data_IF_387451666314
#
_entry.id   IF_387451666314
#
_cell.length_a   1.000
_cell.length_b   1.000
_cell.length_c   1.000
_cell.angle_alpha   90.00
_cell.angle_beta   90.00
_cell.angle_gamma   90.00
#
_symmetry.space_group_name_H-M   'P 1'
#
loop_
_entity.id
_entity.type
_entity.pdbx_description
1 polymer ?
#
# COMPACT_ATOMS: atom_id res chain seq x y z
N UNK A 1 51.72 -45.27 -22.17
CA UNK A 1 50.82 -44.08 -22.27
C UNK A 1 49.66 -43.66 -22.12
N UNK A 2 49.09 -43.67 -21.16
CA UNK A 2 47.22 -44.20 -21.27
C UNK A 2 46.44 -42.25 -21.56
N UNK A 3 45.58 -42.63 -22.09
CA UNK A 3 44.31 -41.90 -22.60
C UNK A 3 43.64 -41.40 -21.11
N UNK A 4 43.59 -40.57 -20.70
CA UNK A 4 42.59 -39.98 -19.59
C UNK A 4 41.06 -39.70 -20.45
N UNK A 5 40.25 -40.39 -19.54
CA UNK A 5 38.79 -40.53 -19.80
C UNK A 5 37.98 -39.14 -18.86
N UNK A 6 37.96 -38.33 -19.54
CA UNK A 6 37.47 -37.28 -18.69
C UNK A 6 35.71 -37.57 -18.94
N UNK A 7 35.12 -37.90 -17.89
CA UNK A 7 33.70 -38.38 -17.16
C UNK A 7 32.86 -37.21 -17.28
N UNK A 8 32.30 -36.93 -18.70
CA UNK A 8 31.09 -35.56 -18.16
C UNK A 8 30.09 -35.47 -16.80
N UNK A 9 29.93 -34.68 -16.22
CA UNK A 9 29.17 -34.63 -14.80
C UNK A 9 27.95 -35.00 -15.96
N UNK A 10 27.30 -36.12 -14.94
CA UNK A 10 25.70 -36.75 -15.02
C UNK A 10 24.95 -35.54 -14.42
N UNK A 11 23.94 -35.14 -15.39
CA UNK A 11 22.96 -34.19 -14.93
C UNK A 11 22.17 -35.02 -13.76
N UNK A 12 22.30 -34.91 -12.76
CA UNK A 12 21.09 -35.55 -11.29
C UNK A 12 20.01 -35.17 -11.89
N UNK A 13 19.39 -36.09 -12.23
CA UNK A 13 17.67 -35.72 -12.19
C UNK A 13 17.06 -35.43 -11.09
N UNK A 14 16.18 -34.53 -10.73
CA UNK A 14 15.71 -33.78 -9.57
C UNK A 14 14.74 -35.19 -9.02
N UNK A 15 14.90 -35.32 -7.54
CA UNK A 15 14.37 -36.50 -7.00
C UNK A 15 13.42 -37.05 -6.89
N UNK A 16 12.02 -37.80 -7.24
CA UNK A 16 10.81 -37.28 -7.13
C UNK A 16 10.34 -37.29 -6.14
N UNK A 17 10.57 -36.85 -4.63
CA UNK A 17 9.90 -36.10 -3.35
C UNK A 17 9.78 -34.54 -3.96
N UNK A 18 11.60 -34.04 -5.05
CA UNK A 18 11.61 -32.77 -5.30
C UNK A 18 10.50 -31.93 -6.37
N UNK A 19 9.91 -32.92 -7.27
CA UNK A 19 9.16 -32.68 -8.54
C UNK A 19 7.61 -32.85 -7.62
N UNK A 20 7.36 -33.94 -6.90
CA UNK A 20 5.86 -33.90 -6.09
C UNK A 20 6.29 -32.09 -5.22
N UNK A 21 7.17 -32.09 -4.47
CA UNK A 21 7.10 -30.65 -3.68
C UNK A 21 6.43 -29.48 -4.82
N UNK A 22 7.18 -29.46 -5.79
CA UNK A 22 7.28 -27.94 -6.89
C UNK A 22 6.11 -28.51 -7.81
N UNK A 23 5.09 -29.50 -7.68
CA UNK A 23 3.77 -29.11 -8.34
C UNK A 23 3.27 -29.37 -6.83
N UNK A 24 3.19 -29.12 -6.19
CA UNK A 24 2.32 -28.99 -4.54
C UNK A 24 2.25 -27.69 -4.69
N UNK A 25 3.70 -27.13 -4.39
CA UNK A 25 3.72 -25.72 -4.35
C UNK A 25 3.06 -24.98 -5.08
N UNK A 26 3.18 -25.31 -6.91
CA UNK A 26 2.60 -24.97 -8.05
C UNK A 26 1.48 -25.03 -7.95
N UNK A 27 0.13 -25.65 -7.33
CA UNK A 27 -0.75 -25.86 -7.02
C UNK A 27 -1.46 -24.92 -6.11
N UNK A 28 -0.77 -24.50 -4.68
CA UNK A 28 -0.93 -23.91 -4.17
C UNK A 28 -0.77 -22.14 -4.31
N UNK A 29 0.17 -22.30 -5.36
CA UNK A 29 0.15 -20.41 -5.52
C UNK A 29 -0.37 -20.59 -7.25
N UNK A 30 -1.36 -21.55 -7.56
CA UNK A 30 -2.21 -21.22 -8.44
C UNK A 30 -3.66 -21.27 -8.24
N UNK A 31 -3.66 -21.72 -6.73
CA UNK A 31 -5.27 -21.74 -5.87
C UNK A 31 -5.03 -20.27 -5.32
N UNK A 32 -3.89 -19.96 -4.72
CA UNK A 32 -3.42 -18.60 -3.93
C UNK A 32 -4.27 -17.59 -5.01
N UNK A 33 -3.23 -17.70 -6.11
CA UNK A 33 -3.70 -16.67 -7.26
C UNK A 33 -4.82 -16.40 -7.85
N UNK A 34 -6.04 -17.51 -7.83
CA UNK A 34 -7.34 -17.74 -8.43
C UNK A 34 -8.26 -17.12 -6.59
N UNK A 35 -7.47 -17.62 -6.13
CA UNK A 35 -8.31 -16.50 -4.85
C UNK A 35 -8.13 -15.05 -4.97
N UNK A 36 -7.03 -14.89 -4.94
CA UNK A 36 -6.35 -13.21 -5.01
C UNK A 36 -7.55 -12.71 -6.31
N UNK A 37 -7.51 -13.39 -7.22
CA UNK A 37 -7.97 -13.25 -8.83
C UNK A 37 -9.86 -12.60 -8.44
N UNK A 38 -10.35 -14.09 -7.46
CA UNK A 38 -11.96 -13.98 -7.64
C UNK A 38 -12.37 -13.26 -6.94
N UNK A 39 -11.51 -12.97 -5.39
CA UNK A 39 -11.61 -11.87 -4.37
C UNK A 39 -11.57 -10.14 -4.75
N UNK A 40 -10.64 -10.00 -5.90
CA UNK A 40 -10.68 -8.81 -6.28
C UNK A 40 -11.69 -8.29 -7.72
N UNK A 41 -12.09 -9.63 -8.18
CA UNK A 41 -13.00 -9.63 -9.24
C UNK A 41 -14.51 -9.52 -8.60
N UNK A 42 -14.46 -10.07 -7.57
CA UNK A 42 -16.20 -9.97 -6.53
C UNK A 42 -16.13 -8.84 -5.94
N UNK A 43 -15.08 -8.28 -5.76
CA UNK A 43 -15.33 -6.88 -4.70
C UNK A 43 -15.15 -5.54 -5.32
N UNK A 44 -14.36 -5.43 -6.39
CA UNK A 44 -14.37 -4.61 -7.56
C UNK A 44 -15.81 -3.94 -8.20
N UNK A 45 -16.89 -4.38 -8.55
CA UNK A 45 -18.26 -3.97 -8.86
C UNK A 45 -18.76 -3.73 -7.71
N UNK A 46 -18.64 -4.21 -6.79
CA UNK A 46 -19.03 -3.40 -5.42
C UNK A 46 -18.48 -1.95 -5.02
N UNK A 47 -16.67 -2.36 -5.14
CA UNK A 47 -16.31 -0.32 -5.06
C UNK A 47 -16.39 -0.10 -6.18
N UNK A 48 -16.96 0.07 -7.63
CA UNK A 48 -17.46 1.06 -8.60
C UNK A 48 -18.67 1.36 -8.59
N UNK A 49 -19.65 0.97 -7.83
CA UNK A 49 -21.02 1.82 -7.79
C UNK A 49 -21.44 2.30 -6.03
N UNK A 50 -22.75 2.40 -5.78
CA UNK A 50 -22.55 2.99 -4.12
C UNK A 50 -21.32 2.38 -3.05
N UNK A 51 -21.04 1.31 -3.21
CA UNK A 51 -20.35 0.85 -2.21
C UNK A 51 -18.85 1.23 -1.75
N UNK A 52 -18.49 2.11 -2.94
CA UNK A 52 -17.36 2.62 -2.44
C UNK A 52 -17.21 4.35 -2.15
N UNK A 53 -16.35 5.62 -1.74
CA UNK A 53 -16.37 6.43 -1.67
C UNK A 53 -16.10 7.09 -2.69
N UNK A 54 -16.35 8.30 -3.44
CA UNK A 54 -15.97 8.93 -4.42
C UNK A 54 -14.66 9.33 -4.26
N UNK A 55 -13.86 8.89 -5.39
CA UNK A 55 -12.63 9.80 -4.81
C UNK A 55 -12.46 11.49 -5.58
N UNK A 56 -13.45 11.85 -6.32
CA UNK A 56 -13.71 13.06 -6.59
C UNK A 56 -13.81 13.98 -5.23
N UNK A 57 -14.41 13.61 -3.69
CA UNK A 57 -14.26 13.97 -2.75
C UNK A 57 -13.43 14.68 -2.50
N UNK A 58 -11.75 14.34 -3.32
CA UNK A 58 -10.79 14.62 -2.74
C UNK A 58 -10.34 16.20 -3.34
N UNK A 59 -11.24 16.22 -4.50
CA UNK A 59 -10.33 17.90 -5.28
C UNK A 59 -10.89 18.80 -4.68
N UNK A 60 -11.94 18.43 -3.49
CA UNK A 60 -12.64 19.58 -2.07
C UNK A 60 -12.27 18.89 -0.81
N UNK A 61 -10.12 18.73 -0.91
CA UNK A 61 -9.95 18.01 0.56
C UNK A 61 -9.45 19.09 1.51
N UNK A 62 -10.76 19.50 2.15
CA UNK A 62 -10.94 19.84 2.89
C UNK A 62 -10.90 19.29 4.59
N UNK A 63 -9.68 18.62 4.85
CA UNK A 63 -9.48 17.85 6.50
C UNK A 63 -10.41 18.93 7.78
N UNK A 64 -10.91 18.48 8.57
CA UNK A 64 -11.10 18.98 9.57
C UNK A 64 -10.25 19.46 10.05
N UNK A 65 -10.01 20.53 10.54
CA UNK A 65 -8.43 21.78 11.18
C UNK A 65 -9.46 22.01 12.68
N UNK A 66 -9.03 22.17 13.54
CA UNK A 66 -8.83 22.64 14.64
C UNK A 66 -9.49 24.50 14.97
N UNK A 67 -10.11 24.44 15.68
CA UNK A 67 -10.88 25.89 15.84
C UNK A 67 -9.80 26.23 17.04
N UNK A 68 -9.39 27.61 16.87
CA UNK A 68 -8.32 27.98 17.81
C UNK A 68 -9.00 28.99 18.95
N UNK A 69 -8.86 28.92 20.17
CA UNK A 69 -9.28 30.12 20.86
C UNK A 69 -8.02 31.00 21.07
N UNK A 70 -8.54 32.45 21.04
CA UNK A 70 -7.45 33.12 21.54
C UNK A 70 -7.87 34.09 23.15
N UNK A 71 -7.01 34.45 23.60
CA UNK A 71 -7.82 35.16 24.89
C UNK A 71 -7.71 36.69 24.32
N UNK A 72 -7.85 37.78 25.36
CA UNK A 72 -8.35 39.01 24.79
C UNK A 72 -7.07 39.85 24.44
N UNK A 73 -5.83 39.57 24.91
CA UNK A 73 -4.37 39.62 23.97
C UNK A 73 -4.12 39.02 22.80
N UNK A 74 -5.10 38.21 22.03
CA UNK A 74 -4.43 37.79 21.07
C UNK A 74 -3.67 36.66 21.05
N UNK A 75 -3.20 35.91 22.71
CA UNK A 75 -2.60 34.66 22.79
C UNK A 75 -3.51 33.44 22.84
N UNK A 76 -2.75 32.62 21.51
CA UNK A 76 -3.42 31.09 21.55
C UNK A 76 -3.39 30.39 23.28
N UNK A 77 -4.66 30.21 23.08
CA UNK A 77 -5.37 29.56 24.62
C UNK A 77 -5.35 28.05 24.54
N UNK A 78 -6.79 27.65 23.04
CA UNK A 78 -6.89 26.16 23.43
C UNK A 78 -6.78 25.76 21.77
N UNK A 79 -7.02 24.73 20.92
CA UNK A 79 -7.71 24.43 20.06
C UNK A 79 -8.75 23.46 20.53
N UNK A 80 -9.71 23.29 19.60
CA UNK A 80 -11.29 22.92 19.70
C UNK A 80 -11.27 22.19 18.89
N UNK A 81 -10.70 21.00 18.48
CA UNK A 81 -11.09 19.92 17.44
C UNK A 81 -10.59 18.27 18.59
N UNK A 82 -11.41 17.26 17.49
CA UNK A 82 -10.93 16.23 17.96
C UNK A 82 -9.53 15.78 17.29
N UNK A 83 -8.63 16.21 16.30
CA UNK A 83 -7.98 16.38 15.47
C UNK A 83 -6.99 17.53 15.69
N UNK A 84 -5.82 17.67 15.98
CA UNK A 84 -4.85 19.08 15.91
C UNK A 84 -4.34 18.78 14.92
N UNK A 85 -4.58 19.57 13.33
CA UNK A 85 -4.69 19.66 11.89
C UNK A 85 -4.09 21.06 11.62
N UNK A 86 -2.97 21.22 11.15
CA UNK A 86 -2.59 22.27 10.11
C UNK A 86 -2.25 22.05 8.84
N UNK A 87 -3.27 22.28 7.94
CA UNK A 87 -2.92 22.03 6.60
C UNK A 87 -1.86 22.56 5.60
N UNK A 88 -0.95 22.12 5.49
CA UNK A 88 0.28 22.62 4.88
C UNK A 88 0.69 22.08 3.35
N UNK A 89 0.34 23.11 2.19
CA UNK A 89 1.24 22.85 1.37
C UNK A 89 2.41 22.48 0.96
N UNK A 90 2.66 21.44 -0.24
CA UNK A 90 3.75 20.48 0.16
C UNK A 90 5.40 21.05 -0.57
N UNK A 91 5.33 22.32 -1.16
CA UNK A 91 5.91 23.11 -1.55
C UNK A 91 6.71 23.69 0.34
N UNK A 92 6.00 24.11 1.32
CA UNK A 92 6.48 24.32 2.30
C UNK A 92 6.69 23.08 3.31
N UNK A 93 6.41 21.98 2.73
CA UNK A 93 7.12 21.04 3.30
C UNK A 93 8.36 20.43 3.15
N UNK A 94 9.76 20.70 4.17
CA UNK A 94 10.88 20.85 4.07
C UNK A 94 11.29 19.31 3.14
N UNK A 95 12.03 19.10 2.41
CA UNK A 95 12.17 18.48 1.23
C UNK A 95 12.70 16.76 2.10
N UNK A 96 13.30 16.68 3.08
CA UNK A 96 14.38 16.17 4.16
C UNK A 96 12.71 15.14 4.41
N UNK A 97 12.28 16.12 5.09
CA UNK A 97 10.87 15.39 5.90
C UNK A 97 9.53 14.31 5.26
N UNK A 98 9.28 14.73 3.81
CA UNK A 98 8.70 14.24 2.75
C UNK A 98 9.93 12.91 2.35
N UNK A 99 10.70 13.04 2.17
CA UNK A 99 12.33 12.27 1.77
C UNK A 99 12.25 10.94 2.61
N UNK A 100 12.12 11.42 4.18
CA UNK A 100 12.13 10.80 5.23
C UNK A 100 10.87 9.24 5.22
N UNK A 101 9.34 10.20 5.12
CA UNK A 101 8.83 9.13 4.97
C UNK A 101 8.66 8.57 3.36
N UNK A 102 8.98 8.83 2.78
CA UNK A 102 9.12 8.29 1.57
C UNK A 102 10.08 6.68 1.11
N UNK A 103 11.04 7.14 1.74
CA UNK A 103 12.24 5.97 2.41
C UNK A 103 12.05 4.54 3.09
N UNK A 104 10.83 5.61 4.04
CA UNK A 104 10.83 4.26 4.93
C UNK A 104 9.35 3.49 4.07
N UNK A 105 8.43 4.25 4.05
CA UNK A 105 6.71 3.78 3.72
C UNK A 105 6.63 3.32 2.43
N UNK A 106 7.41 4.33 1.42
CA UNK A 106 7.08 4.02 -0.27
C UNK A 106 8.13 4.59 -0.90
N UNK A 107 9.61 3.63 -1.09
CA UNK A 107 10.44 4.29 -1.61
C UNK A 107 10.50 4.64 -3.17
N UNK A 108 9.71 3.76 -4.11
CA UNK A 108 9.20 3.69 -5.35
C UNK A 108 7.70 4.55 -5.77
N UNK A 109 7.54 5.72 -4.51
CA UNK A 109 6.33 6.44 -4.85
C UNK A 109 6.35 7.01 -6.01
N UNK A 110 7.02 8.01 -6.79
CA UNK A 110 6.66 8.50 -8.02
C UNK A 110 6.76 7.41 -9.36
N UNK A 111 7.35 5.95 -8.97
CA UNK A 111 7.99 4.99 -10.22
C UNK A 111 6.80 4.25 -10.04
N UNK A 112 5.27 4.40 -9.06
CA UNK A 112 4.35 3.20 -9.65
C UNK A 112 2.84 4.08 -9.67
N UNK A 113 1.72 3.54 -10.20
CA UNK A 113 0.31 4.24 -9.93
C UNK A 113 -0.51 3.60 -8.93
N UNK A 114 -0.27 3.63 -7.60
CA UNK A 114 -1.09 3.12 -6.57
C UNK A 114 -0.78 1.93 -6.35
N UNK A 115 0.30 1.05 -7.20
CA UNK A 115 0.31 -0.23 -6.29
C UNK A 115 2.04 -0.84 -7.32
N UNK A 116 2.79 -1.13 -6.18
CA UNK A 116 4.39 -1.09 -6.30
C UNK A 116 4.18 -2.68 -6.68
N UNK A 117 4.44 -3.27 -7.86
CA UNK A 117 4.22 -4.78 -8.27
C UNK A 117 5.46 -5.54 -7.78
N UNK A 118 6.65 -4.63 -8.11
CA UNK A 118 8.07 -5.10 -7.36
C UNK A 118 8.35 -5.04 -6.08
N UNK A 119 7.45 -4.80 -5.26
CA UNK A 119 7.08 -5.08 -3.53
C UNK A 119 6.57 -5.31 -3.61
N UNK A 120 5.28 -5.90 -3.85
CA UNK A 120 4.12 -6.75 -3.81
C UNK A 120 4.99 -8.22 -3.84
N UNK A 121 5.52 -8.19 -5.29
CA UNK A 121 6.11 -9.90 -5.21
C UNK A 121 7.55 -10.07 -4.65
N UNK A 122 8.02 -8.98 -4.18
CA UNK A 122 9.55 -8.78 -3.56
C UNK A 122 9.00 -9.25 -1.80
N UNK A 123 7.99 -8.46 -1.34
CA UNK A 123 7.25 -9.51 0.12
C UNK A 123 6.74 -10.69 -0.11
N UNK A 124 5.70 -10.82 -1.50
CA UNK A 124 5.24 -12.19 -1.05
C UNK A 124 6.54 -13.32 -1.12
N UNK A 125 7.53 -13.16 -2.03
CA UNK A 125 8.86 -13.91 -1.83
C UNK A 125 9.15 -14.02 -0.95
N UNK A 126 9.66 -13.16 0.10
CA UNK A 126 10.16 -13.06 1.57
C UNK A 126 9.41 -14.08 2.45
N UNK A 127 7.78 -13.67 2.10
CA UNK A 127 7.18 -13.73 2.96
C UNK A 127 7.32 -15.83 3.20
N UNK A 128 6.86 -15.81 1.65
CA UNK A 128 7.35 -17.73 1.73
C UNK A 128 8.96 -18.22 2.03
N UNK A 129 10.07 -17.74 1.93
CA UNK A 129 11.32 -17.84 2.52
C UNK A 129 10.91 -17.97 3.73
N UNK A 130 10.47 -16.97 4.54
CA UNK A 130 10.52 -17.12 5.85
C UNK A 130 10.04 -17.71 6.52
N UNK A 131 8.75 -18.42 5.64
CA UNK A 131 7.59 -18.81 6.45
C UNK A 131 6.51 -18.08 7.20
N UNK A 132 6.91 -16.55 7.16
CA UNK A 132 6.05 -15.45 7.65
C UNK A 132 5.58 -15.07 7.38
N UNK A 133 4.31 -14.09 7.88
CA UNK A 133 3.75 -13.31 6.94
C UNK A 133 3.82 -11.39 7.16
N UNK A 134 4.95 -11.60 7.47
CA UNK A 134 5.45 -9.69 7.96
C UNK A 134 5.77 -8.80 7.57
N UNK A 135 5.93 -9.29 6.07
CA UNK A 135 5.87 -8.19 4.92
C UNK A 135 5.16 -7.33 4.54
N UNK A 136 4.95 -5.98 4.74
CA UNK A 136 3.74 -5.11 3.81
C UNK A 136 4.30 -4.96 2.91
N UNK A 137 3.06 -4.91 2.07
CA UNK A 137 3.10 -4.16 0.64
C UNK A 137 2.32 -2.54 -0.04
N UNK A 138 1.95 -2.28 1.01
CA UNK A 138 1.07 -1.33 1.17
C UNK A 138 1.74 -0.01 0.63
N UNK A 139 1.36 0.56 -0.27
CA UNK A 139 2.23 1.98 -0.47
C UNK A 139 1.33 3.45 0.23
N UNK A 140 1.95 4.42 -0.18
CA UNK A 140 1.95 6.00 0.22
C UNK A 140 -0.03 6.17 -0.18
N UNK A 141 -0.22 5.64 -1.38
CA UNK A 141 -1.54 5.95 -2.02
C UNK A 141 -2.82 4.71 -1.31
N UNK A 142 -2.21 3.69 -0.67
CA UNK A 142 -3.57 2.62 -0.28
C UNK A 142 -3.83 3.49 1.00
N UNK A 143 -2.30 3.62 1.85
CA UNK A 143 -2.30 4.16 2.79
C UNK A 143 -3.14 5.67 2.78
N UNK A 144 -3.33 6.39 2.65
CA UNK A 144 -3.84 7.56 1.95
C UNK A 144 -5.45 7.26 1.93
N UNK A 145 -5.98 6.77 0.98
CA UNK A 145 -7.19 5.59 0.69
C UNK A 145 -7.60 5.08 1.98
N UNK A 146 -6.90 4.14 2.90
CA UNK A 146 -7.58 4.17 4.06
C UNK A 146 -8.24 5.19 5.46
N UNK A 147 -6.65 6.33 5.33
CA UNK A 147 -7.19 7.06 6.28
C UNK A 147 -8.03 8.50 5.83
N UNK A 148 -8.25 8.43 4.46
CA UNK A 148 -9.51 9.41 3.96
C UNK A 148 -10.67 9.00 4.15
N UNK A 149 -10.56 7.65 4.08
CA UNK A 149 -12.20 7.08 4.14
C UNK A 149 -12.28 5.80 5.20
N UNK A 150 -12.30 6.35 6.35
CA UNK A 150 -12.12 5.66 7.62
C UNK A 150 -13.89 4.89 7.65
N UNK A 151 -14.53 5.20 7.16
CA UNK A 151 -16.01 5.02 7.86
C UNK A 151 -16.29 3.74 6.32
N UNK A 152 -15.08 3.47 5.53
CA UNK A 152 -15.85 2.55 4.28
C UNK A 152 -14.69 1.71 4.51
N UNK A 153 -13.34 2.34 4.93
CA UNK A 153 -12.26 1.35 5.60
C UNK A 153 -11.63 0.88 6.68
N UNK A 154 -12.90 0.57 7.64
CA UNK A 154 -12.60 0.21 9.09
C UNK A 154 -10.73 -0.54 9.35
N UNK A 155 -10.64 -0.20 10.57
CA UNK A 155 -8.93 -0.51 10.87
C UNK A 155 -8.93 -2.46 11.00
N UNK A 156 -9.76 -2.84 10.74
CA UNK A 156 -9.97 -4.37 10.55
C UNK A 156 -8.92 -5.05 9.35
N UNK A 157 -8.18 -5.89 10.32
CA UNK A 157 -7.24 -6.33 8.85
C UNK A 157 -7.80 -7.95 7.98
N UNK A 158 -9.09 -7.38 7.05
CA UNK A 158 -9.43 -8.30 6.09
C UNK A 158 -9.11 -7.87 4.78
N UNK A 159 -9.21 -8.93 4.00
CA UNK A 159 -9.13 -9.37 2.66
C UNK A 159 -9.99 -8.00 1.63
N UNK A 160 -11.62 -7.88 2.24
CA UNK A 160 -12.26 -6.92 1.42
C UNK A 160 -11.87 -5.41 1.68
N UNK A 161 -11.21 -4.90 2.99
CA UNK A 161 -10.51 -3.74 2.99
C UNK A 161 -9.17 -3.25 2.47
N UNK A 162 -8.43 -4.82 1.83
CA UNK A 162 -7.31 -4.65 1.34
C UNK A 162 -7.53 -4.73 -0.30
N UNK A 163 -8.37 -5.36 -0.64
CA UNK A 163 -9.16 -5.23 -2.12
C UNK A 163 -9.53 -3.88 -1.92
N UNK A 164 -10.52 -2.61 -1.68
CA UNK A 164 -10.56 -1.51 -1.44
C UNK A 164 -9.38 -0.15 -1.81
N UNK A 165 -8.59 -0.86 -0.56
CA UNK A 165 -7.17 -0.10 -0.65
C UNK A 165 -6.81 -0.07 -2.28
N UNK A 166 -6.69 -1.21 -2.48
CA UNK A 166 -6.22 -1.64 -3.72
C UNK A 166 -6.84 -0.46 -4.99
N UNK A 167 -8.28 -0.69 -4.83
CA UNK A 167 -8.99 -0.10 -5.84
C UNK A 167 -9.33 1.47 -5.68
N UNK A 168 -9.24 1.97 -4.53
CA UNK A 168 -9.37 3.54 -4.31
C UNK A 168 -8.06 3.96 -4.97
N UNK A 169 -6.97 3.37 -4.42
CA UNK A 169 -5.31 3.78 -4.68
C UNK A 169 -5.38 3.88 -6.27
N UNK A 170 -6.13 3.15 -6.79
CA UNK A 170 -6.16 3.71 -8.12
C UNK A 170 -6.92 4.65 -9.27
N UNK A 171 -7.71 4.85 -8.31
CA UNK A 171 -8.35 5.66 -8.90
C UNK A 171 -8.45 7.35 -8.26
N UNK A 172 -7.48 7.22 -7.16
CA UNK A 172 -6.73 8.55 -6.42
C UNK A 172 -5.80 8.88 -8.02
N UNK A 173 -5.00 7.71 -7.80
CA UNK A 173 -3.73 8.15 -8.95
C UNK A 173 -4.27 8.35 -10.48
N UNK A 174 -5.58 8.25 -10.86
CA UNK A 174 -5.56 8.70 -11.96
C UNK A 174 -6.41 9.77 -12.23
N UNK A 175 -6.74 10.33 -10.88
CA UNK A 175 -7.28 11.98 -10.79
C UNK A 175 -6.31 13.12 -9.85
N UNK A 176 -5.20 12.78 -9.38
CA UNK A 176 -4.53 13.34 -8.64
C UNK A 176 -3.05 13.12 -8.94
N UNK A 177 -1.78 14.33 -9.12
CA UNK A 177 -0.36 13.86 -9.19
C UNK A 177 -0.09 13.34 -7.91
N UNK A 178 1.04 12.54 -8.46
CA UNK A 178 2.25 12.55 -7.17
C UNK A 178 1.83 13.56 -6.14
N UNK A 179 2.57 14.70 -6.26
CA UNK A 179 2.56 15.56 -5.17
C UNK A 179 1.08 16.28 -4.50
N UNK A 180 0.21 16.18 -5.25
CA UNK A 180 -1.39 16.27 -4.83
C UNK A 180 -1.23 15.12 -3.88
N UNK A 181 -0.99 13.76 -4.13
CA UNK A 181 -1.03 12.75 -3.31
C UNK A 181 -0.35 12.66 -2.36
N UNK A 182 0.72 13.24 -2.21
CA UNK A 182 1.68 13.08 -1.67
C UNK A 182 1.79 14.89 -0.07
N UNK A 183 1.01 15.24 -0.60
CA UNK A 183 0.65 16.62 0.20
C UNK A 183 -0.76 15.89 1.07
N UNK A 184 -1.49 15.03 0.34
CA UNK A 184 -2.91 15.17 1.28
C UNK A 184 -2.29 13.91 2.49
N UNK A 185 -1.40 13.15 1.87
CA UNK A 185 -0.96 11.94 2.91
C UNK A 185 -0.23 12.41 3.99
N UNK A 186 0.56 13.53 3.80
CA UNK A 186 1.50 14.03 4.77
C UNK A 186 0.19 15.03 5.57
N UNK A 187 -0.52 15.47 5.41
CA UNK A 187 -1.45 16.18 6.13
C UNK A 187 -2.61 15.32 6.45
N UNK A 188 -2.89 14.40 6.28
CA UNK A 188 -3.78 13.47 6.85
C UNK A 188 -3.23 11.73 7.62
N UNK A 189 -1.86 11.62 7.81
CA UNK A 189 -1.46 10.63 8.71
C UNK A 189 -1.56 10.88 10.36
N UNK A 190 -1.84 10.05 11.15
CA UNK A 190 -1.90 10.37 12.49
C UNK A 190 -0.22 10.04 12.60
N UNK A 191 0.36 10.77 13.53
CA UNK A 191 1.44 11.28 14.02
C UNK A 191 1.80 10.68 16.02
N UNK A 192 0.81 10.82 16.11
CA UNK A 192 1.14 10.56 17.47
C UNK A 192 -0.23 11.42 18.45
#
# INVERSE_FOLDING_TARGET
>A
MARSSKRRPRNAAPRPRLKLALRVAGIVCAIGLAVGLGTLAYLWPRCSGAGCPSVAALREYTPPQASRIFDARNRLVAHLAPERRIVVPLERIPANVSGAFLAVEDKRFYRHRGIDYRRFFGALARDIKDLSWSQGFSTVTMQLARNVFPQHLKREKTLRRKAWEVVLARQIEREFSKDQILEMYLNQIYLG
#
